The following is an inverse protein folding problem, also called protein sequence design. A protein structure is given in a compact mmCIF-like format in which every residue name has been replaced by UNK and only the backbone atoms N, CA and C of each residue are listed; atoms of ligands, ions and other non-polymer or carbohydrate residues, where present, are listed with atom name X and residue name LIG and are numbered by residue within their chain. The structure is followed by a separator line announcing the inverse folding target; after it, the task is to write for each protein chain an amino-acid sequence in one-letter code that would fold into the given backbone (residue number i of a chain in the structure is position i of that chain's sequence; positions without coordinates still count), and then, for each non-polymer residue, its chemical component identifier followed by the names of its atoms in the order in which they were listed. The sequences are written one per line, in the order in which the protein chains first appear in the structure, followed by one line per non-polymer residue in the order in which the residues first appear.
data_IF_342964010905
#
_entry.id   IF_342964010905
#
_cell.length_a   1.000
_cell.length_b   1.000
_cell.length_c   1.000
_cell.angle_alpha   90.00
_cell.angle_beta   90.00
_cell.angle_gamma   90.00
#
_symmetry.space_group_name_H-M   'P 1'
#
loop_
_entity.id
_entity.type
_entity.pdbx_description
1 polymer ?
#
# COMPACT_ATOMS: atom_id res chain seq x y z
N UNK A 1 9.57 -1.07 -7.16
CA UNK A 1 8.59 -1.12 -7.77
C UNK A 1 9.09 -1.94 -9.22
N UNK A 2 7.74 -3.07 -9.60
CA UNK A 2 7.96 -4.14 -10.32
C UNK A 2 7.11 -3.61 -11.27
N UNK A 3 6.54 -2.98 -11.51
CA UNK A 3 5.76 -2.25 -12.83
C UNK A 3 4.07 -2.45 -12.70
N UNK A 4 3.83 -3.21 -11.94
CA UNK A 4 2.33 -3.07 -11.53
C UNK A 4 1.53 -1.42 -11.11
N UNK A 5 0.32 -1.40 -12.12
CA UNK A 5 -0.08 -0.32 -12.44
C UNK A 5 -1.29 -0.27 -10.72
N UNK A 6 -1.56 -0.89 -10.64
CA UNK A 6 -2.95 -1.16 -9.35
C UNK A 6 -2.46 -2.38 -8.84
N UNK A 7 -2.55 -2.69 -7.47
CA UNK A 7 -2.80 -4.08 -6.78
C UNK A 7 -4.01 -3.90 -5.85
N UNK A 8 -4.66 -4.99 -6.20
CA UNK A 8 -6.01 -5.49 -5.55
C UNK A 8 -5.59 -6.26 -4.42
N UNK A 9 -6.78 -5.58 -3.01
CA UNK A 9 -6.24 -6.53 -1.97
C UNK A 9 -7.55 -7.27 -1.50
N UNK A 10 -7.05 -8.76 -0.91
CA UNK A 10 -8.69 -8.80 -0.25
C UNK A 10 -8.83 -9.65 0.84
N UNK A 11 -8.23 -10.17 1.36
CA UNK A 11 -8.04 -10.38 2.93
C UNK A 11 -8.03 -9.24 3.93
N UNK A 12 -7.03 -8.34 3.74
CA UNK A 12 -7.31 -6.72 4.37
C UNK A 12 -8.39 -6.52 4.47
N UNK A 13 -9.62 -6.63 3.45
CA UNK A 13 -10.55 -5.75 3.49
C UNK A 13 -11.98 -6.85 4.64
N UNK A 14 -11.72 -7.77 4.02
CA UNK A 14 -12.72 -8.78 4.90
C UNK A 14 -12.35 -8.89 6.50
N UNK A 15 -10.45 -8.41 6.73
CA UNK A 15 -10.66 -8.48 8.33
C UNK A 15 -11.12 -7.63 8.96
N UNK A 16 -11.43 -6.31 8.08
CA UNK A 16 -11.42 -4.99 8.39
C UNK A 16 -13.29 -4.93 8.73
N UNK A 17 -13.95 -5.23 7.80
CA UNK A 17 -15.11 -5.93 7.64
C UNK A 17 -15.63 -7.18 8.84
N UNK A 18 -15.08 -7.77 9.82
CA UNK A 18 -15.08 -8.70 10.28
C UNK A 18 -15.12 -8.31 11.51
N UNK A 19 -14.38 -7.09 12.15
CA UNK A 19 -14.37 -6.16 13.54
C UNK A 19 -15.22 -5.25 13.28
N UNK A 20 -15.31 -4.20 12.21
CA UNK A 20 -16.10 -2.80 12.22
C UNK A 20 -16.57 -2.55 11.07
N UNK A 21 -17.43 -3.81 10.74
CA UNK A 21 -18.29 -3.61 9.31
C UNK A 21 -17.71 -2.61 8.27
N UNK A 22 -18.48 -1.67 7.84
CA UNK A 22 -17.73 -0.65 6.72
C UNK A 22 -16.89 0.28 6.97
N UNK A 23 -17.03 0.76 8.59
CA UNK A 23 -16.11 1.56 9.13
C UNK A 23 -14.63 0.87 9.13
N UNK A 24 -14.95 -0.51 9.70
CA UNK A 24 -13.66 -1.59 9.27
C UNK A 24 -12.89 -1.68 7.94
N UNK A 25 -13.33 -1.46 7.22
CA UNK A 25 -13.33 -1.78 5.64
C UNK A 25 -12.51 -0.65 5.51
N UNK A 26 -13.05 0.55 5.55
CA UNK A 26 -13.08 2.00 5.60
C UNK A 26 -10.96 2.20 5.93
N UNK A 27 -11.13 1.76 7.61
CA UNK A 27 -9.90 2.04 8.37
C UNK A 27 -8.38 0.99 7.84
N UNK A 28 -9.02 -0.14 7.14
CA UNK A 28 -7.98 -0.95 6.47
C UNK A 28 -7.70 -0.41 5.41
N UNK A 29 -8.19 0.17 4.70
CA UNK A 29 -7.87 1.34 3.57
C UNK A 29 -7.34 2.09 3.85
N UNK A 30 -7.53 2.81 4.79
CA UNK A 30 -6.90 4.06 5.45
C UNK A 30 -5.41 3.63 5.77
N UNK A 31 -5.64 2.72 6.40
CA UNK A 31 -3.82 1.90 6.84
C UNK A 31 -2.93 2.03 5.60
N UNK A 32 -3.41 1.20 4.91
CA UNK A 32 -2.47 1.08 3.14
C UNK A 32 -2.54 2.61 2.78
N UNK A 33 -3.58 3.54 2.66
CA UNK A 33 -3.08 4.36 1.99
C UNK A 33 -1.84 4.92 2.39
N UNK A 34 -2.00 5.38 4.25
CA UNK A 34 -0.91 6.11 5.02
C UNK A 34 0.36 5.19 4.91
N UNK A 35 0.28 4.04 5.03
CA UNK A 35 1.86 3.15 4.98
C UNK A 35 2.33 3.48 3.20
N UNK A 36 1.92 3.41 2.20
CA UNK A 36 2.06 3.54 1.42
C UNK A 36 2.47 5.34 1.10
N UNK A 37 1.73 6.31 1.34
CA UNK A 37 2.69 7.62 1.22
C UNK A 37 3.84 7.24 2.35
N UNK A 38 3.48 7.06 3.88
CA UNK A 38 5.08 6.56 4.06
C UNK A 38 6.67 6.39 3.67
N UNK A 39 5.86 5.57 3.20
CA UNK A 39 6.94 4.58 2.27
C UNK A 39 7.47 5.28 0.95
N UNK A 40 6.73 5.71 0.67
CA UNK A 40 7.17 6.54 -0.50
C UNK A 40 8.07 7.57 -0.01
N UNK A 41 7.67 8.49 1.27
CA UNK A 41 8.28 9.54 1.57
C UNK A 41 9.93 8.76 2.38
N UNK A 42 10.01 7.69 2.67
CA UNK A 42 11.16 7.09 2.92
C UNK A 42 11.93 6.76 1.39
N UNK A 43 11.33 6.39 0.81
CA UNK A 43 12.16 6.00 -0.61
C UNK A 43 12.43 7.60 -1.61
N UNK A 44 11.98 8.51 -0.98
CA UNK A 44 12.30 9.98 -1.25
C UNK A 44 12.06 10.17 -3.11
N UNK A 45 10.48 9.30 -2.57
CA UNK A 45 9.44 9.27 -3.68
C UNK A 45 8.17 9.98 -3.72
N UNK A 46 7.87 11.47 -4.39
CA UNK A 46 6.51 12.26 -4.51
C UNK A 46 5.59 12.02 -5.49
N UNK A 47 5.47 10.89 -6.08
CA UNK A 47 4.45 10.26 -6.75
C UNK A 47 4.61 8.77 -7.22
N UNK A 48 3.57 8.06 -7.16
CA UNK A 48 3.61 6.80 -7.72
C UNK A 48 4.13 6.33 -8.93
N UNK A 49 4.26 7.47 -9.95
CA UNK A 49 4.73 7.69 -11.10
C UNK A 49 6.27 7.65 -11.15
N UNK A 50 7.37 8.06 -10.18
CA UNK A 50 8.46 7.90 -10.08
C UNK A 50 8.84 6.64 -9.46
N UNK A 51 8.08 5.47 -9.08
CA UNK A 51 8.57 4.13 -8.83
C UNK A 51 8.67 3.25 -9.63
N UNK A 52 10.11 3.10 -9.20
CA UNK A 52 11.12 2.20 -10.27
C UNK A 52 11.52 1.01 -9.74
N UNK A 53 12.09 0.07 -10.65
CA UNK A 53 13.24 -0.81 -10.02
C UNK A 53 14.16 -0.48 -9.14
N UNK A 54 14.68 0.82 -9.06
CA UNK A 54 15.90 1.44 -8.70
C UNK A 54 15.61 1.80 -7.02
N UNK A 55 14.42 1.36 -6.68
CA UNK A 55 13.95 1.18 -5.23
C UNK A 55 13.55 0.28 -4.81
N UNK A 56 14.58 -0.93 -4.92
CA UNK A 56 14.13 -1.92 -4.89
C UNK A 56 15.62 -2.49 -5.05
N UNK A 57 16.32 -3.22 -3.68
CA UNK A 57 17.63 -4.50 -3.96
C UNK A 57 17.43 -5.68 -3.41
N UNK A 58 18.30 -6.51 -4.05
CA UNK A 58 17.95 -8.08 -3.50
C UNK A 58 18.62 -8.23 -2.51
N UNK A 59 18.03 -8.84 -1.42
CA UNK A 59 18.65 -9.64 -0.14
C UNK A 59 19.18 -11.08 -0.46
N UNK A 60 20.43 -11.41 -0.55
CA UNK A 60 20.56 -12.50 -0.79
C UNK A 60 20.16 -13.71 0.51
#
# INVERSE_FOLDING_TARGET
AWGARVVAVGRTVLWGLAVGGAEGVHNSLDILRDELRRDMALCGQTSVKRLTSDCVFRVD
#
